data_IF_456644687678
#
_entry.id   IF_456644687678
#
_cell.length_a   1.000
_cell.length_b   1.000
_cell.length_c   1.000
_cell.angle_alpha   90.00
_cell.angle_beta   90.00
_cell.angle_gamma   90.00
#
_symmetry.space_group_name_H-M   'P 1'
#
loop_
_entity.id
_entity.type
_entity.pdbx_description
1 polymer ?
#
# COMPACT_ATOMS: atom_id res chain seq x y z
N UNK A 1 20.69 -5.03 2.28
CA UNK A 1 19.14 -4.61 2.43
C UNK A 1 19.16 -3.52 3.24
N UNK A 2 20.47 -3.44 5.04
CA UNK A 2 20.30 -2.08 5.48
C UNK A 2 21.47 -1.12 4.76
N UNK A 3 22.17 -1.11 3.94
CA UNK A 3 23.14 -1.14 2.90
C UNK A 3 22.09 0.14 1.66
N UNK A 4 21.32 -0.79 1.32
CA UNK A 4 20.20 -0.25 0.58
C UNK A 4 19.65 1.28 0.91
N UNK A 5 18.77 1.02 2.35
CA UNK A 5 18.17 1.96 2.94
C UNK A 5 18.80 2.80 3.55
N UNK A 6 20.44 2.84 4.02
CA UNK A 6 20.85 3.75 4.00
C UNK A 6 21.02 5.01 2.88
N UNK A 7 21.49 3.97 1.80
CA UNK A 7 22.04 5.18 0.57
C UNK A 7 20.56 5.69 -0.04
N UNK A 8 19.33 5.40 0.18
CA UNK A 8 17.92 5.65 -0.36
C UNK A 8 17.46 7.20 0.54
N UNK A 9 18.02 6.80 1.91
CA UNK A 9 17.89 8.06 2.65
C UNK A 9 19.18 9.12 2.37
N UNK A 10 20.15 8.98 1.98
CA UNK A 10 21.06 10.13 1.51
C UNK A 10 20.76 10.40 0.22
N UNK A 11 20.20 10.22 -0.88
CA UNK A 11 19.19 10.36 -2.00
C UNK A 11 18.76 11.72 -1.73
N UNK A 12 18.05 11.69 -0.55
CA UNK A 12 16.81 13.20 -1.03
C UNK A 12 15.79 12.44 -1.63
N UNK A 13 15.25 11.28 -2.28
CA UNK A 13 14.11 10.88 -2.44
C UNK A 13 13.16 10.19 -1.86
N UNK A 14 14.24 9.48 -0.58
CA UNK A 14 13.75 8.41 0.05
C UNK A 14 12.78 9.21 1.18
N UNK A 15 11.75 9.51 2.17
CA UNK A 15 11.19 10.21 3.15
C UNK A 15 10.82 9.30 4.03
N UNK A 16 11.24 8.98 5.01
CA UNK A 16 10.21 7.94 6.43
C UNK A 16 9.70 8.73 7.27
N UNK A 17 8.64 8.56 7.57
CA UNK A 17 7.15 9.22 8.49
C UNK A 17 7.96 8.74 9.24
N UNK A 18 7.96 9.73 11.25
CA UNK A 18 7.51 9.34 12.44
C UNK A 18 6.20 8.62 11.95
N UNK A 19 6.23 7.19 12.77
CA UNK A 19 4.81 6.74 13.15
C UNK A 19 4.10 7.28 14.22
N UNK A 20 4.97 8.16 14.98
CA UNK A 20 3.34 9.29 16.35
C UNK A 20 3.71 10.78 14.71
N UNK A 21 3.57 10.94 13.64
CA UNK A 21 3.66 11.63 13.28
C UNK A 21 2.18 12.40 13.59
N UNK A 22 1.04 13.51 13.61
CA UNK A 22 0.25 13.68 13.77
C UNK A 22 -0.84 13.42 12.12
N UNK A 23 -2.05 13.00 12.08
CA UNK A 23 -2.25 12.48 10.86
C UNK A 23 -2.73 13.59 9.83
N UNK A 24 -2.94 14.36 10.67
CA UNK A 24 -3.11 16.20 10.15
C UNK A 24 -2.01 16.76 8.82
N UNK A 25 -0.58 16.11 9.60
CA UNK A 25 0.70 16.14 9.05
C UNK A 25 1.08 15.23 7.96
N UNK A 26 0.39 13.64 8.25
CA UNK A 26 0.91 12.87 7.60
C UNK A 26 -0.23 12.84 6.00
N UNK A 27 -1.55 13.10 5.90
CA UNK A 27 -2.64 14.05 5.34
C UNK A 27 -1.56 15.41 4.29
N UNK A 28 -0.91 16.26 4.31
CA UNK A 28 0.06 16.62 3.79
C UNK A 28 0.71 16.31 3.17
N UNK A 29 1.54 15.09 3.49
CA UNK A 29 2.45 14.02 2.67
C UNK A 29 1.42 13.77 1.00
N UNK A 30 0.07 12.76 1.57
CA UNK A 30 -0.45 12.41 0.55
C UNK A 30 -1.11 13.72 -0.44
N UNK A 31 -1.40 14.65 0.06
CA UNK A 31 -1.97 15.61 -1.10
C UNK A 31 -0.86 16.05 -2.50
N UNK A 32 0.69 15.76 -1.56
CA UNK A 32 1.22 16.10 -3.36
C UNK A 32 1.80 15.06 -3.48
N UNK A 33 1.40 13.48 -3.22
CA UNK A 33 1.55 12.36 -4.26
C UNK A 33 1.08 12.19 -5.26
N UNK A 34 1.60 11.48 -6.21
CA UNK A 34 0.85 10.98 -7.56
C UNK A 34 0.43 9.80 -7.35
N UNK A 35 0.79 9.07 -6.03
CA UNK A 35 0.85 7.50 -5.92
C UNK A 35 0.05 7.22 -4.55
N UNK A 36 -0.68 6.71 -4.60
CA UNK A 36 -1.01 6.10 -3.10
C UNK A 36 -0.85 4.63 -2.83
N UNK A 37 0.15 3.82 -2.66
CA UNK A 37 0.26 2.59 -2.62
C UNK A 37 -0.44 1.81 -0.96
N UNK A 38 -1.08 0.69 -1.41
CA UNK A 38 -1.29 0.15 -0.10
C UNK A 38 -1.18 -1.53 -0.49
N UNK A 39 -1.11 -1.91 1.09
CA UNK A 39 -1.45 -3.53 1.54
C UNK A 39 -2.25 -4.22 2.31
N UNK A 40 -2.25 -5.64 2.04
CA UNK A 40 -3.61 -6.15 3.33
C UNK A 40 -2.62 -5.53 4.62
N UNK A 41 -3.14 -5.26 5.71
CA UNK A 41 -2.62 -5.00 7.04
C UNK A 41 -2.51 -6.44 7.38
N UNK A 42 -2.85 -7.42 7.45
CA UNK A 42 -2.90 -8.94 7.93
C UNK A 42 -3.28 -9.80 6.89
N UNK A 43 -1.64 -11.00 6.79
CA UNK A 43 -1.71 -11.46 5.53
C UNK A 43 -3.29 -12.43 5.72
N UNK A 44 -4.07 -12.88 4.73
CA UNK A 44 -4.88 -13.27 4.23
C UNK A 44 -5.16 -14.99 4.70
N UNK A 45 -4.28 -15.08 5.04
CA UNK A 45 -4.09 -16.88 5.54
C UNK A 45 -4.64 -16.71 7.37
N UNK A 46 -4.27 -15.42 7.68
CA UNK A 46 -4.64 -15.66 9.53
C UNK A 46 -6.02 -14.44 9.69
N UNK A 47 -6.75 -14.03 8.40
CA UNK A 47 -7.45 -12.81 8.44
C UNK A 47 -8.54 -13.63 9.39
N UNK A 48 -9.44 -14.78 8.97
CA UNK A 48 -10.06 -15.42 9.55
C UNK A 48 -9.57 -16.53 10.66
N UNK A 49 -8.46 -16.72 10.66
CA UNK A 49 -7.83 -17.34 12.06
C UNK A 49 -8.52 -17.51 13.25
N UNK A 50 -9.36 -18.06 13.85
CA UNK A 50 -9.56 -17.95 15.83
C UNK A 50 -8.26 -17.33 16.51
N UNK A 51 -7.44 -17.85 16.20
CA UNK A 51 -6.05 -17.67 17.19
C UNK A 51 -5.58 -16.17 17.12
N UNK A 52 -6.06 -15.83 15.94
CA UNK A 52 -5.42 -14.25 15.69
C UNK A 52 -6.68 -13.46 15.68
N UNK A 53 -7.44 -13.60 16.35
CA UNK A 53 -8.85 -12.62 16.18
C UNK A 53 -8.82 -11.30 17.15
N UNK A 54 -7.48 -11.46 18.10
CA UNK A 54 -7.58 -10.62 19.18
C UNK A 54 -6.11 -9.84 18.70
N UNK A 55 -5.11 -10.23 17.92
CA UNK A 55 -4.50 -9.64 17.39
C UNK A 55 -4.93 -8.61 16.30
N UNK A 56 -5.62 -9.38 14.85
CA UNK A 56 -6.21 -9.00 14.37
C UNK A 56 -7.00 -7.36 15.01
N UNK A 57 -7.84 -7.43 15.72
CA UNK A 57 -8.18 -6.53 16.49
C UNK A 57 -7.13 -4.92 16.70
N UNK A 58 -6.04 -5.71 17.40
CA UNK A 58 -5.23 -4.53 18.38
C UNK A 58 -4.75 -3.68 16.77
N UNK A 59 -4.30 -4.87 15.82
CA UNK A 59 -3.50 -4.40 14.59
C UNK A 59 -4.62 -3.57 14.17
N UNK A 60 -6.46 -3.84 14.05
CA UNK A 60 -7.19 -3.11 13.02
C UNK A 60 -6.90 -1.47 13.79
N UNK A 61 -7.28 -1.48 14.82
CA UNK A 61 -7.72 -0.33 15.79
C UNK A 61 -6.31 1.13 15.53
N UNK A 62 -4.81 0.06 15.22
CA UNK A 62 -4.44 0.86 15.43
C UNK A 62 -4.04 1.20 13.60
N UNK A 63 -4.12 0.59 12.53
CA UNK A 63 -4.38 1.11 11.49
C UNK A 63 -5.47 1.63 10.95
N UNK A 64 -6.01 1.94 11.06
CA UNK A 64 -7.52 2.50 10.88
C UNK A 64 -7.31 3.79 10.26
N UNK A 65 -6.90 4.80 11.39
CA UNK A 65 -6.50 5.96 10.98
C UNK A 65 -5.84 6.20 9.40
N UNK A 66 -5.22 4.69 9.21
CA UNK A 66 -4.30 4.98 7.59
C UNK A 66 -5.17 4.23 6.76
N UNK A 67 -6.55 4.32 6.71
CA UNK A 67 -7.41 3.51 5.91
C UNK A 67 -7.17 4.84 4.58
N UNK A 68 -7.12 3.93 3.37
CA UNK A 68 -7.31 4.77 1.85
C UNK A 68 -8.96 5.15 2.43
N UNK A 69 -9.52 6.35 2.40
CA UNK A 69 -10.47 6.37 1.79
C UNK A 69 -10.68 8.05 1.76
N UNK A 70 -12.38 8.54 1.44
CA UNK A 70 -12.05 9.56 1.03
C UNK A 70 -11.70 10.94 1.77
N UNK A 71 -11.93 11.09 3.04
CA UNK A 71 -11.23 11.55 4.26
C UNK A 71 -9.66 11.58 4.27
N UNK A 72 -9.48 10.00 3.99
CA UNK A 72 -7.70 10.16 4.08
C UNK A 72 -6.87 11.15 2.37
N UNK A 73 -7.70 10.65 1.68
CA UNK A 73 -7.67 11.25 0.48
C UNK A 73 -7.83 12.57 -0.48
N UNK A 74 -8.65 13.87 0.62
CA UNK A 74 -8.99 14.68 0.91
C UNK A 74 -8.32 15.89 0.27
N UNK A 75 -8.51 16.36 -1.08
CA UNK A 75 -7.73 17.19 -1.47
C UNK A 75 -6.77 16.79 -2.37
N UNK A 76 -6.18 15.35 -2.23
CA UNK A 76 -5.38 14.84 -3.49
C UNK A 76 -5.47 14.00 -4.54
N UNK A 77 -4.22 14.04 -5.81
CA UNK A 77 -4.98 13.83 -6.92
C UNK A 77 -4.19 11.92 -7.10
N UNK A 78 -3.80 11.93 -6.15
CA UNK A 78 -3.08 10.02 -5.92
C UNK A 78 -4.02 9.44 -6.66
N UNK A 79 -3.76 8.69 -7.52
CA UNK A 79 -3.88 7.40 -8.04
C UNK A 79 -3.71 6.16 -6.65
N UNK A 80 -4.68 5.38 -6.37
CA UNK A 80 -4.92 4.40 -5.18
C UNK A 80 -4.30 2.95 -6.04
N UNK A 81 -3.12 2.25 -5.77
CA UNK A 81 -2.64 0.82 -6.06
C UNK A 81 -2.62 0.21 -4.78
N UNK A 82 -3.07 -1.37 -5.33
CA UNK A 82 -3.08 -2.64 -3.88
C UNK A 82 -2.56 -3.80 -5.22
N UNK A 83 -1.50 -4.33 -4.57
CA UNK A 83 -0.79 -5.52 -5.23
C UNK A 83 -2.26 -6.75 -5.00
N UNK A 84 -3.27 -6.93 -4.46
CA UNK A 84 -4.14 -7.77 -4.12
C UNK A 84 -3.66 -9.12 -3.81
N UNK A 85 -4.45 -9.59 -2.89
CA UNK A 85 -6.01 -9.36 -2.90
C UNK A 85 -5.90 -8.34 -1.76
N UNK A 86 -7.74 -7.98 -1.49
CA UNK A 86 -7.42 -6.89 -0.32
C UNK A 86 -8.61 -7.15 0.62
N UNK A 87 -8.72 -6.51 1.59
CA UNK A 87 -9.96 -6.46 2.74
C UNK A 87 -10.40 -5.43 2.55
N UNK A 88 -11.25 -4.62 1.78
CA UNK A 88 -12.23 -4.05 1.39
C UNK A 88 -13.19 -3.44 2.86
N UNK A 89 -13.47 -2.16 3.25
CA UNK A 89 -13.19 -1.09 4.44
C UNK A 89 -12.33 -2.15 5.73
N UNK A 90 -11.07 -2.47 5.23
CA UNK A 90 -10.13 -1.95 6.34
C UNK A 90 -8.79 -0.99 5.59
N UNK A 91 -7.80 -1.72 5.19
CA UNK A 91 -6.27 -1.16 4.84
C UNK A 91 -7.19 0.07 3.27
N UNK A 92 -8.47 -0.07 2.89
CA UNK A 92 -8.75 0.53 1.33
C UNK A 92 -10.92 0.70 2.06
N UNK A 93 -11.21 1.66 1.53
CA UNK A 93 -13.02 1.85 1.90
C UNK A 93 -13.35 1.70 0.39
N UNK A 94 -14.65 1.11 0.69
CA UNK A 94 -15.44 0.50 -0.68
C UNK A 94 -15.32 1.74 -2.07
N UNK A 95 -15.42 2.95 -1.23
CA UNK A 95 -15.58 3.86 -2.79
C UNK A 95 -14.35 4.30 -3.23
N UNK A 96 -12.87 4.27 -2.62
CA UNK A 96 -11.75 4.47 -3.04
C UNK A 96 -11.57 3.24 -4.22
N UNK A 97 -11.81 1.74 -3.36
CA UNK A 97 -11.89 0.97 -4.02
C UNK A 97 -12.37 0.72 -5.51
N UNK A 98 -13.85 1.14 -5.10
CA UNK A 98 -14.70 1.86 -6.78
C UNK A 98 -13.87 2.59 -7.68
N UNK A 99 -13.33 3.38 -7.04
CA UNK A 99 -13.04 4.73 -7.99
C UNK A 99 -11.58 4.43 -8.92
N UNK A 100 -11.02 3.68 -7.95
CA UNK A 100 -9.66 2.82 -8.28
C UNK A 100 -9.56 1.82 -9.11
N UNK A 101 -11.12 1.09 -9.33
CA UNK A 101 -10.56 -0.25 -9.54
C UNK A 101 -9.79 -0.47 -11.00
N UNK A 102 -9.99 0.26 -11.94
CA UNK A 102 -9.26 -0.33 -13.45
C UNK A 102 -7.76 -0.07 -12.91
N UNK A 103 -7.21 0.91 -12.60
CA UNK A 103 -6.07 1.12 -11.84
C UNK A 103 -5.26 0.08 -11.27
N UNK A 104 -5.69 -0.52 -9.75
CA UNK A 104 -5.66 -1.78 -9.00
C UNK A 104 -5.55 -2.47 -10.13
N UNK A 105 -6.41 -3.06 -10.84
CA UNK A 105 -6.47 -4.16 -11.66
C UNK A 105 -5.31 -4.53 -12.44
N UNK A 106 -4.76 -3.46 -13.27
CA UNK A 106 -3.89 -2.88 -14.55
C UNK A 106 -2.66 -2.97 -13.77
N UNK A 107 -2.30 -2.60 -12.25
CA UNK A 107 -1.21 -3.36 -11.54
C UNK A 107 -1.57 -4.36 -11.12
N UNK A 108 -2.38 -5.48 -10.69
CA UNK A 108 -2.04 -6.89 -10.56
C UNK A 108 -2.20 -7.46 -11.81
N UNK A 109 -2.45 -7.35 -13.13
CA UNK A 109 -1.77 -7.67 -13.96
C UNK A 109 -0.56 -7.43 -14.66
N UNK A 110 -0.11 -6.48 -14.47
CA UNK A 110 1.21 -5.71 -14.66
C UNK A 110 2.36 -6.43 -14.14
N UNK A 111 2.19 -7.23 -12.66
CA UNK A 111 3.11 -8.42 -12.32
C UNK A 111 3.16 -9.10 -12.65
N UNK A 112 2.11 -10.17 -13.79
CA UNK A 112 2.53 -11.24 -14.53
C UNK A 112 3.50 -11.23 -15.56
N UNK A 113 3.04 -9.32 -16.04
CA UNK A 113 4.31 -9.09 -17.53
C UNK A 113 5.37 -9.14 -16.79
N UNK A 114 5.85 -8.29 -15.88
CA UNK A 114 6.83 -7.75 -15.23
C UNK A 114 7.62 -9.46 -14.70
N UNK A 115 7.12 -10.54 -14.33
CA UNK A 115 7.71 -12.17 -13.90
C UNK A 115 8.25 -12.51 -15.51
N UNK A 116 7.42 -12.37 -15.97
CA UNK A 116 7.10 -12.77 -17.00
C UNK A 116 8.66 -12.40 -18.11
N UNK A 117 8.98 -10.79 -18.00
CA UNK A 117 10.02 -10.47 -18.63
C UNK A 117 11.09 -10.85 -17.71
N UNK A 118 10.87 -10.78 -16.38
CA UNK A 118 12.64 -11.10 -15.41
C UNK A 118 12.59 -12.50 -16.26
N UNK A 119 12.13 -13.84 -16.46
CA UNK A 119 12.23 -14.97 -16.19
C UNK A 119 12.63 -15.42 -17.62
N UNK A 120 12.10 -14.61 -19.02
CA UNK A 120 12.55 -14.49 -20.20
C UNK A 120 13.82 -13.98 -20.04
N UNK A 121 14.29 -13.04 -19.68
CA UNK A 121 15.89 -12.03 -19.51
C UNK A 121 16.78 -12.87 -19.01
N UNK A 122 16.33 -13.39 -17.59
CA UNK A 122 17.17 -14.80 -17.17
C UNK A 122 17.75 -16.11 -17.74
N UNK A 123 16.51 -16.35 -18.79
CA UNK A 123 16.73 -17.87 -19.45
C UNK A 123 17.71 -17.28 -20.82
N UNK A 124 17.24 -16.17 -21.21
CA UNK A 124 17.75 -15.71 -22.24
C UNK A 124 19.52 -15.51 -22.50
N UNK A 125 19.56 -14.92 -21.34
CA UNK A 125 20.84 -14.60 -20.73
C UNK A 125 21.26 -12.79 -21.20
N UNK A 126 20.43 -11.94 -21.25
CA UNK A 126 20.23 -10.87 -22.17
C UNK A 126 20.03 -9.64 -20.82
#
# INVERSE_FOLDING_TARGET
VMDCYEEAKKTGYYVELDPNMPMDEVKKYVKDMDICYTDTWLDMEFFNDPAYQDKKKELMDKMMPYQLNDEFLEGSHALVFHDMPMHVGFEISKDVEMKNLDHILDQAENRRHAEKAVMYTLIKGI
#
